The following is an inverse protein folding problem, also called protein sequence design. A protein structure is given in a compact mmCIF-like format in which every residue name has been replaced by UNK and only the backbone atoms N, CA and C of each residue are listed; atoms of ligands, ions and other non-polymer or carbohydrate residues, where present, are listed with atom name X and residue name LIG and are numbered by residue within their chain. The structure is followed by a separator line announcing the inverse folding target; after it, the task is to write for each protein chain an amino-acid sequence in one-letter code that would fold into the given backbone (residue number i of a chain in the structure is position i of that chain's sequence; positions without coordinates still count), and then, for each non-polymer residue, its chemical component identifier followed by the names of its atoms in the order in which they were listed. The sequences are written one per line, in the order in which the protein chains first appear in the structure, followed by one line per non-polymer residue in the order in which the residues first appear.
data_IF_829178203561
#
_entry.id   IF_829178203561
#
_cell.length_a   1.000
_cell.length_b   1.000
_cell.length_c   1.000
_cell.angle_alpha   90.00
_cell.angle_beta   90.00
_cell.angle_gamma   90.00
#
_symmetry.space_group_name_H-M   'P 1'
#
loop_
_entity.id
_entity.type
_entity.pdbx_description
1 polymer ?
#
# COMPACT_ATOMS: atom_id res chain seq x y z
N UNK A 1 -34.21 -23.65 20.61
CA UNK A 1 -33.65 -23.39 19.53
C UNK A 1 -33.02 -22.16 19.83
N UNK A 2 -31.94 -21.29 19.69
CA UNK A 2 -31.45 -19.97 20.22
C UNK A 2 -31.11 -19.71 18.38
N UNK A 3 -32.05 -18.37 18.56
CA UNK A 3 -31.94 -17.21 17.19
C UNK A 3 -30.84 -16.67 17.53
N UNK A 4 -29.36 -16.92 16.83
CA UNK A 4 -28.44 -15.46 16.86
C UNK A 4 -28.90 -14.79 15.49
N UNK A 5 -28.50 -13.18 16.04
CA UNK A 5 -28.95 -12.63 14.98
C UNK A 5 -27.28 -11.91 15.14
N UNK A 6 -27.11 -11.56 13.74
CA UNK A 6 -25.95 -10.87 13.33
C UNK A 6 -26.15 -9.17 13.58
N UNK A 7 -24.91 -8.92 14.62
CA UNK A 7 -25.47 -7.60 14.88
C UNK A 7 -25.14 -6.69 13.54
N UNK A 8 -23.90 -6.58 13.55
CA UNK A 8 -22.89 -5.87 12.11
C UNK A 8 -22.03 -7.15 11.74
N UNK A 9 -22.32 -7.12 9.76
CA UNK A 9 -21.85 -7.56 9.01
C UNK A 9 -20.28 -6.61 8.94
N UNK A 10 -19.11 -6.96 9.16
CA UNK A 10 -18.17 -5.98 8.84
C UNK A 10 -17.61 -6.44 7.97
N UNK A 11 -17.03 -5.54 6.47
CA UNK A 11 -16.44 -6.01 5.05
C UNK A 11 -15.11 -5.29 5.20
N UNK A 12 -13.93 -6.14 4.96
CA UNK A 12 -12.73 -5.18 4.99
C UNK A 12 -12.50 -4.89 3.33
N UNK A 13 -12.70 -4.25 2.87
CA UNK A 13 -12.29 -3.46 1.63
C UNK A 13 -11.11 -2.89 1.03
N UNK A 14 -10.49 -2.07 0.56
CA UNK A 14 -9.81 -0.70 0.39
C UNK A 14 -9.81 0.32 0.01
N UNK A 15 -8.99 1.66 0.79
CA UNK A 15 -9.19 2.86 0.12
C UNK A 15 -9.28 3.27 -1.22
N UNK A 16 -8.58 1.87 -2.15
CA UNK A 16 -8.20 2.02 -3.41
C UNK A 16 -9.40 1.58 -4.06
N UNK A 17 -10.41 1.07 -3.33
CA UNK A 17 -12.02 0.31 -4.54
C UNK A 17 -12.38 1.15 -5.63
N UNK A 18 -11.91 2.87 -5.15
CA UNK A 18 -12.34 3.90 -5.93
C UNK A 18 -11.58 4.27 -6.42
N UNK A 19 -10.12 3.78 -6.74
CA UNK A 19 -8.98 4.27 -7.44
C UNK A 19 -8.68 4.94 -8.64
N UNK A 20 -10.07 5.20 -9.31
CA UNK A 20 -10.29 5.71 -10.94
C UNK A 20 -10.51 7.31 -10.09
N UNK A 21 -11.06 7.57 -8.80
CA UNK A 21 -10.96 9.23 -8.40
C UNK A 21 -10.05 10.01 -7.52
N UNK A 22 -9.59 10.78 -7.66
CA UNK A 22 -8.76 11.73 -6.77
C UNK A 22 -9.31 11.81 -5.30
N UNK A 23 -10.67 12.17 -5.49
CA UNK A 23 -11.39 12.61 -4.14
C UNK A 23 -12.08 11.28 -3.63
N UNK A 24 -12.11 10.51 -2.71
CA UNK A 24 -12.62 9.28 -2.50
C UNK A 24 -13.57 9.56 -1.01
N UNK A 25 -14.80 9.54 -0.75
CA UNK A 25 -15.96 9.61 0.44
C UNK A 25 -15.77 8.35 1.20
N UNK A 26 -16.80 8.72 2.01
CA UNK A 26 -17.26 7.16 2.84
C UNK A 26 -18.37 7.15 2.34
N UNK A 27 -18.58 6.52 1.44
CA UNK A 27 -19.61 6.54 0.76
C UNK A 27 -19.55 4.97 -0.45
N UNK A 28 -20.28 3.94 -0.69
CA UNK A 28 -20.42 3.42 -1.97
C UNK A 28 -20.45 3.97 -2.71
N UNK A 29 -19.79 3.81 -3.97
CA UNK A 29 -19.38 4.10 -5.58
C UNK A 29 -20.41 3.46 -6.56
N UNK A 30 -21.45 3.50 -7.46
CA UNK A 30 -22.35 2.94 -8.72
C UNK A 30 -20.14 2.08 -9.44
N UNK A 31 -20.91 0.84 -9.30
CA UNK A 31 -19.96 0.29 -10.08
C UNK A 31 -20.03 0.31 -11.65
N UNK A 32 -19.04 0.51 -12.67
CA UNK A 32 -19.55 0.49 -14.29
C UNK A 32 -20.26 -0.88 -14.40
N UNK A 33 -19.99 -1.67 -13.96
CA UNK A 33 -20.85 -3.51 -13.95
C UNK A 33 -21.44 -3.93 -12.57
N UNK A 34 -22.71 -4.53 -12.74
CA UNK A 34 -22.94 -5.03 -11.65
C UNK A 34 -22.73 -6.51 -11.31
N UNK A 35 -22.51 -6.80 -10.04
CA UNK A 35 -21.87 -7.87 -9.04
C UNK A 35 -22.12 -9.11 -10.17
N UNK A 36 -23.64 -9.18 -10.16
CA UNK A 36 -24.31 -10.56 -10.71
C UNK A 36 -23.44 -10.77 -11.95
N UNK A 37 -23.56 -9.85 -12.87
CA UNK A 37 -23.19 -10.03 -14.39
C UNK A 37 -21.48 -10.06 -14.06
N UNK A 38 -20.46 -9.78 -13.32
CA UNK A 38 -19.37 -9.70 -13.51
C UNK A 38 -18.72 -11.11 -12.37
N UNK A 39 -19.77 -11.97 -11.91
CA UNK A 39 -19.40 -13.37 -11.57
C UNK A 39 -20.01 -14.10 -12.52
N UNK A 40 -21.29 -13.85 -13.16
CA UNK A 40 -21.98 -14.38 -14.81
C UNK A 40 -20.91 -14.78 -15.64
N UNK A 41 -19.79 -13.30 -16.10
CA UNK A 41 -18.83 -13.50 -17.19
C UNK A 41 -17.87 -14.18 -16.61
N UNK A 42 -17.68 -14.46 -15.27
CA UNK A 42 -16.40 -15.04 -14.87
C UNK A 42 -16.55 -16.34 -15.10
N UNK A 43 -17.73 -16.86 -14.92
CA UNK A 43 -17.92 -18.45 -14.61
C UNK A 43 -18.67 -19.08 -15.95
N UNK A 44 -18.86 -18.35 -16.93
CA UNK A 44 -19.20 -18.66 -18.72
C UNK A 44 -17.78 -18.13 -19.74
N UNK A 45 -17.12 -17.61 -19.29
CA UNK A 45 -15.85 -17.22 -19.84
C UNK A 45 -14.52 -18.12 -19.49
N UNK A 46 -13.57 -18.65 -20.38
CA UNK A 46 -12.48 -19.19 -20.44
C UNK A 46 -11.51 -18.04 -19.78
N UNK A 47 -10.66 -18.24 -19.22
CA UNK A 47 -9.32 -17.71 -18.52
C UNK A 47 -8.72 -16.82 -19.29
N UNK A 48 -8.00 -17.24 -20.60
CA UNK A 48 -8.18 -16.71 -21.97
C UNK A 48 -8.45 -15.57 -22.76
N UNK A 49 -9.95 -16.39 -22.54
CA UNK A 49 -11.07 -14.91 -23.01
C UNK A 49 -11.40 -13.73 -22.17
N UNK A 50 -11.11 -14.12 -20.79
CA UNK A 50 -11.43 -13.22 -19.67
C UNK A 50 -9.97 -12.02 -19.52
N UNK A 51 -8.63 -12.72 -19.89
CA UNK A 51 -7.67 -12.35 -19.83
C UNK A 51 -7.37 -10.80 -20.97
N UNK A 52 -8.41 -11.34 -21.99
CA UNK A 52 -8.38 -10.63 -23.55
C UNK A 52 -9.75 -9.24 -23.53
N UNK A 53 -10.50 -9.20 -22.27
CA UNK A 53 -11.50 -8.42 -22.03
C UNK A 53 -11.11 -7.62 -20.78
N UNK A 54 -10.21 -8.24 -20.30
CA UNK A 54 -9.71 -7.53 -18.81
C UNK A 54 -9.32 -6.04 -18.76
N UNK A 55 -8.42 -5.76 -19.75
CA UNK A 55 -8.40 -4.26 -20.14
C UNK A 55 -9.43 -3.47 -19.67
N UNK A 56 -10.46 -3.66 -20.17
CA UNK A 56 -11.65 -3.14 -20.65
C UNK A 56 -12.43 -3.26 -19.49
N UNK A 57 -12.98 -4.08 -18.59
CA UNK A 57 -13.58 -4.46 -17.62
C UNK A 57 -12.82 -3.19 -16.45
N UNK A 58 -11.51 -3.40 -16.38
CA UNK A 58 -10.61 -2.75 -14.94
C UNK A 58 -10.36 -1.32 -15.09
N UNK A 59 -10.82 -1.07 -16.45
CA UNK A 59 -10.37 0.43 -17.06
C UNK A 59 -11.00 1.71 -15.78
N UNK A 60 -9.79 2.56 -15.29
CA UNK A 60 -9.38 3.76 -14.15
C UNK A 60 -9.52 3.07 -12.89
N UNK A 61 -9.36 1.42 -12.77
CA UNK A 61 -8.84 0.53 -11.67
C UNK A 61 -7.53 0.18 -11.64
N UNK A 62 -6.23 0.97 -10.64
CA UNK A 62 -4.86 0.33 -10.38
C UNK A 62 -4.90 -1.18 -10.66
N UNK A 63 -5.83 -1.89 -10.91
CA UNK A 63 -5.61 -3.41 -10.52
C UNK A 63 -6.81 -4.17 -10.45
N UNK A 64 -7.16 -5.31 -10.89
CA UNK A 64 -8.05 -6.50 -10.35
C UNK A 64 -8.41 -6.71 -9.22
N UNK A 65 -7.70 -6.52 -8.46
CA UNK A 65 -7.97 -6.61 -7.04
C UNK A 65 -8.64 -5.27 -6.35
N UNK A 66 -8.09 -3.94 -7.09
CA UNK A 66 -9.28 -2.70 -6.53
C UNK A 66 -10.50 -2.78 -6.96
N UNK A 67 -10.63 -3.25 -8.55
CA UNK A 67 -12.03 -3.49 -9.35
C UNK A 67 -12.78 -4.09 -8.51
N UNK A 68 -12.21 -5.53 -7.77
CA UNK A 68 -12.82 -6.07 -7.20
C UNK A 68 -13.81 -6.12 -5.54
N UNK A 69 -12.90 -5.52 -5.08
CA UNK A 69 -13.34 -4.79 -3.99
C UNK A 69 -14.63 -3.88 -4.24
N UNK A 70 -14.52 -3.09 -5.14
CA UNK A 70 -15.70 -2.30 -5.64
C UNK A 70 -16.84 -2.81 -6.03
N UNK A 71 -16.58 -3.90 -6.71
CA UNK A 71 -17.73 -4.85 -6.80
C UNK A 71 -18.48 -4.97 -6.17
N UNK A 72 -17.50 -5.98 -4.95
CA UNK A 72 -18.12 -6.61 -3.36
C UNK A 72 -19.22 -5.48 -2.80
N UNK A 73 -18.27 -3.87 -2.96
CA UNK A 73 -18.95 -3.19 -1.63
C UNK A 73 -20.38 -2.86 -2.58
N UNK A 74 -20.73 -1.99 -4.04
CA UNK A 74 -22.32 -2.63 -4.62
C UNK A 74 -22.88 -3.97 -4.33
N UNK A 75 -22.21 -5.18 -4.49
CA UNK A 75 -23.04 -6.64 -4.07
C UNK A 75 -23.66 -5.87 -2.45
N UNK A 76 -22.74 -5.57 -1.90
CA UNK A 76 -23.28 -5.24 -0.20
C UNK A 76 -24.52 -4.13 -0.19
N UNK A 77 -24.85 -3.54 -0.93
CA UNK A 77 -26.11 -2.33 -1.25
C UNK A 77 -27.43 -3.18 -1.14
N UNK A 78 -27.29 -4.76 -1.52
CA UNK A 78 -28.55 -5.58 -1.94
C UNK A 78 -29.24 -6.13 -0.76
N UNK A 79 -27.91 -6.21 0.57
CA UNK A 79 -27.99 -6.48 1.65
C UNK A 79 -28.31 -5.55 2.93
N UNK A 80 -28.24 -4.37 2.76
CA UNK A 80 -27.91 -3.39 3.76
C UNK A 80 -29.23 -3.34 4.50
N UNK A 81 -30.27 -3.51 3.77
CA UNK A 81 -31.74 -3.81 4.50
C UNK A 81 -32.07 -4.84 5.48
N UNK A 82 -31.30 -6.11 5.00
CA UNK A 82 -31.22 -7.44 6.00
C UNK A 82 -30.42 -7.23 7.00
N UNK A 83 -28.98 -6.67 6.62
CA UNK A 83 -27.87 -6.94 7.95
C UNK A 83 -27.26 -5.78 8.10
N UNK A 84 -27.05 -5.16 8.89
CA UNK A 84 -26.52 -3.82 9.20
C UNK A 84 -25.30 -4.17 8.93
N UNK A 85 -24.56 -3.28 8.07
CA UNK A 85 -22.97 -3.39 7.24
C UNK A 85 -22.00 -2.07 7.18
N UNK A 86 -20.80 -2.51 8.08
CA UNK A 86 -19.74 -1.69 7.74
C UNK A 86 -18.99 -1.96 6.98
N UNK A 87 -18.57 -1.33 6.27
CA UNK A 87 -17.02 -1.49 4.99
C UNK A 87 -16.27 -0.33 5.54
N UNK A 88 -14.98 -1.08 5.91
CA UNK A 88 -13.34 -0.57 6.31
C UNK A 88 -12.31 -0.58 5.23
N UNK A 89 -12.51 0.48 4.86
CA UNK A 89 -11.39 0.63 4.13
C UNK A 89 -9.87 1.25 4.39
N UNK A 90 -8.98 0.04 4.78
CA UNK A 90 -7.41 0.61 4.68
C UNK A 90 -6.68 0.33 3.33
N UNK A 91 -6.10 2.20 3.86
CA UNK A 91 -5.00 2.55 2.99
C UNK A 91 -3.50 1.22 3.11
N UNK A 92 -2.20 1.62 2.23
CA UNK A 92 -1.77 0.42 2.31
C UNK A 92 -0.98 -0.10 4.00
N UNK A 93 -1.69 -0.99 4.05
CA UNK A 93 -1.82 -1.85 5.39
C UNK A 93 0.01 -2.43 5.56
N UNK A 94 0.70 -1.63 6.28
CA UNK A 94 2.20 -2.66 6.83
C UNK A 94 2.55 -3.12 8.07
N UNK A 95 3.03 -2.98 8.38
CA UNK A 95 3.76 -3.65 9.72
C UNK A 95 2.66 -3.28 11.18
N UNK A 96 3.23 -4.25 12.23
CA UNK A 96 2.56 -3.40 13.66
C UNK A 96 3.19 -2.37 14.15
N UNK A 97 2.21 -1.58 14.55
CA UNK A 97 3.52 -0.27 15.26
C UNK A 97 3.31 -0.80 16.53
N UNK A 98 2.56 -1.19 16.74
CA UNK A 98 2.50 -1.29 18.76
C UNK A 98 2.53 -2.82 19.34
N UNK A 99 1.62 -3.56 18.78
CA UNK A 99 0.95 -4.93 19.39
C UNK A 99 0.91 -5.99 18.54
N UNK A 100 0.81 -7.43 18.90
CA UNK A 100 1.78 -7.41 19.59
C UNK A 100 3.26 -7.25 19.76
N UNK A 101 3.68 -7.20 18.88
CA UNK A 101 5.13 -7.24 18.30
C UNK A 101 5.80 -5.65 17.43
N UNK A 102 5.77 -4.59 18.08
CA UNK A 102 6.06 -3.50 16.69
C UNK A 102 6.93 -4.56 15.73
N UNK A 103 7.09 -3.64 14.19
CA UNK A 103 7.62 -4.11 12.98
C UNK A 103 7.12 -5.88 12.92
N UNK A 104 6.00 -6.54 13.57
CA UNK A 104 5.80 -7.79 12.82
C UNK A 104 4.75 -7.44 10.96
N UNK A 105 5.74 -8.00 10.57
CA UNK A 105 4.96 -8.61 9.12
C UNK A 105 4.40 -9.49 8.90
N UNK A 106 3.68 -10.04 8.70
CA UNK A 106 3.03 -11.87 8.30
C UNK A 106 3.05 -11.97 6.46
N UNK A 107 3.28 -10.74 6.09
CA UNK A 107 3.44 -10.59 4.10
C UNK A 107 4.36 -10.20 3.22
N UNK A 108 4.22 -10.64 2.17
CA UNK A 108 5.43 -9.92 1.43
C UNK A 108 5.05 -9.23 0.52
N UNK A 109 3.19 -8.64 0.75
CA UNK A 109 2.76 -8.28 -0.52
C UNK A 109 2.77 -6.98 -0.43
N UNK A 110 2.66 -6.03 -1.57
CA UNK A 110 2.61 -4.53 -1.70
C UNK A 110 3.91 -3.93 -1.64
N UNK A 111 4.04 -3.17 -0.57
CA UNK A 111 5.15 -1.77 -0.18
C UNK A 111 6.12 -2.76 0.56
N UNK A 112 5.98 -4.18 1.56
CA UNK A 112 6.87 -4.58 1.66
C UNK A 112 7.89 -4.79 1.08
N UNK A 113 7.36 -6.03 0.03
CA UNK A 113 8.20 -6.70 -0.80
C UNK A 113 9.38 -5.77 -1.68
N UNK A 114 8.42 -4.00 -1.77
CA UNK A 114 9.58 -3.48 -2.42
C UNK A 114 10.04 -2.92 -1.72
N UNK A 115 10.12 -2.39 0.00
CA UNK A 115 11.26 -2.62 0.86
C UNK A 115 12.21 -3.54 0.85
N UNK A 116 12.07 -4.83 0.90
CA UNK A 116 12.45 -5.95 0.89
C UNK A 116 13.83 -5.67 0.17
N UNK A 117 13.12 -5.36 -1.38
CA UNK A 117 13.96 -5.42 -2.87
C UNK A 117 14.92 -4.44 -3.02
N UNK A 118 14.33 -3.57 -1.88
CA UNK A 118 15.22 -2.10 -2.19
C UNK A 118 16.29 -2.25 -0.82
N UNK A 119 15.65 -3.14 0.01
CA UNK A 119 17.03 -3.31 0.90
C UNK A 119 18.14 -3.96 0.36
N UNK A 120 18.06 -5.20 0.42
CA UNK A 120 18.82 -6.54 -0.39
C UNK A 120 19.37 -5.94 -1.58
N UNK A 121 19.18 -4.52 -2.35
CA UNK A 121 20.07 -4.69 -3.13
C UNK A 121 19.59 -4.74 -4.43
N UNK A 122 18.95 -5.49 -4.81
CA UNK A 122 18.07 -6.09 -5.53
C UNK A 122 16.97 -5.77 -6.75
N UNK A 123 16.41 -4.53 -6.12
CA UNK A 123 15.44 -3.32 -6.87
C UNK A 123 16.32 -1.99 -7.11
N UNK A 124 16.70 -1.54 -7.72
CA UNK A 124 17.78 -0.63 -8.32
C UNK A 124 17.01 1.04 -8.99
N UNK A 125 16.07 0.56 -9.57
CA UNK A 125 15.01 1.56 -10.13
C UNK A 125 13.35 0.98 -9.84
N UNK A 126 12.91 2.29 -9.70
CA UNK A 126 11.19 2.35 -9.71
C UNK A 126 10.36 3.57 -9.95
N UNK A 127 9.77 2.95 -10.45
CA UNK A 127 8.63 4.28 -10.80
C UNK A 127 7.77 4.95 -9.79
N UNK A 128 8.08 5.83 -9.24
CA UNK A 128 7.76 6.85 -8.22
C UNK A 128 7.94 8.13 -8.11
N UNK A 129 6.77 9.10 -8.12
CA UNK A 129 7.36 10.18 -7.83
C UNK A 129 7.46 9.80 -6.10
N UNK A 130 8.80 10.59 -5.61
CA UNK A 130 8.91 10.84 -4.33
C UNK A 130 7.67 12.32 -3.43
N UNK A 131 7.12 12.77 -4.07
CA UNK A 131 6.91 13.87 -3.49
C UNK A 131 5.32 13.52 -2.77
N UNK A 132 4.75 13.05 -3.56
CA UNK A 132 3.57 11.99 -3.00
C UNK A 132 3.51 11.43 -1.67
N UNK A 133 2.44 11.29 -1.32
CA UNK A 133 2.02 10.79 0.27
C UNK A 133 1.93 9.31 0.03
N UNK A 134 2.57 8.40 0.60
CA UNK A 134 2.18 6.85 0.60
C UNK A 134 1.28 6.40 1.02
N UNK A 135 0.25 7.21 2.27
CA UNK A 135 -1.00 6.25 2.71
C UNK A 135 -0.48 5.34 3.09
N UNK A 136 0.48 5.32 3.86
CA UNK A 136 0.28 3.68 4.52
C UNK A 136 -0.23 3.87 6.32
N UNK A 137 -0.51 2.87 6.34
CA UNK A 137 -1.60 1.95 7.84
C UNK A 137 -1.11 1.13 8.36
N UNK A 138 -0.70 1.57 9.49
CA UNK A 138 -0.26 -0.21 10.72
C UNK A 138 -1.36 -0.48 10.37
N UNK A 139 -1.37 -1.98 10.43
CA UNK A 139 -2.05 -3.38 10.45
C UNK A 139 -2.55 -3.09 11.86
N UNK A 140 -2.12 -3.07 12.81
CA UNK A 140 -2.94 -3.00 14.26
C UNK A 140 -4.18 -2.10 14.65
N UNK A 141 -3.38 -0.80 14.15
CA UNK A 141 -4.42 0.40 14.21
C UNK A 141 -5.75 0.17 12.87
N UNK A 142 -5.51 -0.47 12.00
CA UNK A 142 -7.25 -1.30 11.35
C UNK A 142 -7.84 -2.06 12.11
N UNK A 143 -7.19 -3.34 12.76
CA UNK A 143 -7.47 -4.30 13.67
C UNK A 143 -8.27 -3.52 14.93
N UNK A 144 -7.90 -2.78 15.67
CA UNK A 144 -8.61 -1.91 16.62
C UNK A 144 -9.82 -1.26 15.87
N UNK A 145 -9.79 -0.68 14.72
CA UNK A 145 -11.08 0.07 14.00
C UNK A 145 -11.82 -0.63 13.61
N UNK A 146 -11.20 -2.23 13.25
CA UNK A 146 -12.48 -3.58 12.98
C UNK A 146 -13.11 -3.67 14.52
N UNK A 147 -12.41 -3.94 15.25
CA UNK A 147 -13.25 -4.35 16.74
C UNK A 147 -14.40 -3.59 17.02
N UNK A 148 -14.17 -1.76 16.88
CA UNK A 148 -14.67 -0.84 17.57
C UNK A 148 -15.66 -0.40 17.06
N UNK A 149 -16.25 -0.85 15.50
CA UNK A 149 -16.42 0.12 14.23
C UNK A 149 -18.23 -0.74 14.62
N UNK A 150 -18.25 -1.63 15.45
CA UNK A 150 -19.30 -2.76 15.48
C UNK A 150 -20.45 -2.10 16.85
N UNK A 151 -19.11 -1.25 17.44
CA UNK A 151 -19.77 -0.69 18.96
C UNK A 151 -20.17 0.71 18.20
N UNK A 152 -19.87 1.47 17.53
CA UNK A 152 -20.08 2.37 16.52
C UNK A 152 -22.00 2.53 15.85
N UNK A 153 -21.83 1.26 15.70
CA UNK A 153 -23.14 0.98 14.91
C UNK A 153 -24.49 0.96 15.87
N UNK A 154 -24.05 0.29 16.85
CA UNK A 154 -24.99 -0.16 18.00
C UNK A 154 -25.58 0.81 18.48
N UNK A 155 -24.70 2.01 18.77
CA UNK A 155 -25.18 3.61 19.24
C UNK A 155 -25.81 3.73 18.66
N UNK A 156 -25.65 4.11 17.17
CA UNK A 156 -26.22 5.10 15.50
C UNK A 156 -28.04 4.33 15.49
N UNK A 157 -28.20 2.90 16.06
CA UNK A 157 -29.60 1.99 15.76
C UNK A 157 -30.02 2.33 17.03
N UNK A 158 -29.33 2.17 18.21
CA UNK A 158 -30.26 2.59 19.62
C UNK A 158 -30.77 3.96 19.42
N UNK A 159 -30.07 5.21 19.04
CA UNK A 159 -30.39 6.58 19.06
C UNK A 159 -31.73 6.91 17.98
N UNK A 160 -31.42 5.98 16.89
CA UNK A 160 -32.69 6.16 16.02
C UNK A 160 -34.01 5.37 16.45
N UNK A 161 -33.89 4.77 17.45
CA UNK A 161 -35.33 4.00 18.18
C UNK A 161 -35.69 4.89 19.02
N UNK A 162 -35.20 5.75 20.16
CA UNK A 162 -35.29 6.30 21.12
C UNK A 162 -36.03 7.99 20.18
N UNK A 163 -35.08 8.66 19.26
CA UNK A 163 -35.64 9.45 18.52
C UNK A 163 -36.85 9.21 17.81
N UNK A 164 -37.19 7.82 17.48
CA UNK A 164 -38.62 7.61 16.71
C UNK A 164 -39.11 7.63 17.69
N UNK A 165 -39.21 7.30 19.13
CA UNK A 165 -40.61 7.30 20.10
C UNK A 165 -40.38 8.74 20.72
N UNK A 166 -40.10 9.58 20.28
CA UNK A 166 -40.24 11.42 20.86
C UNK A 166 -40.22 11.96 19.71
N UNK A 167 -41.39 12.19 18.89
CA UNK A 167 -41.93 12.89 17.86
C UNK A 167 -43.00 13.69 17.89
N UNK A 168 -43.61 14.33 18.90
CA UNK A 168 -44.31 15.66 18.65
C UNK A 168 -43.67 16.38 17.47
N UNK A 169 -44.17 17.23 16.33
CA UNK A 169 -43.95 17.19 14.89
C UNK A 169 -42.60 18.35 14.79
N UNK A 170 -41.66 18.14 14.64
CA UNK A 170 -40.46 19.18 14.03
C UNK A 170 -40.96 20.28 13.52
N UNK A 171 -39.83 21.30 13.88
CA UNK A 171 -39.60 22.63 13.65
C UNK A 171 -39.04 22.36 12.05
N UNK A 172 -39.31 23.98 11.36
CA UNK A 172 -38.82 23.73 9.69
C UNK A 172 -36.82 23.82 9.70
N UNK A 173 -36.53 24.28 10.84
CA UNK A 173 -34.85 24.09 10.96
C UNK A 173 -34.58 22.77 11.00
N UNK A 174 -35.40 21.95 11.42
CA UNK A 174 -34.41 20.45 11.88
C UNK A 174 -34.91 19.68 10.32
N UNK A 175 -35.88 20.34 9.43
CA UNK A 175 -36.25 19.33 8.39
C UNK A 175 -34.93 19.73 7.77
N UNK A 176 -34.23 21.02 7.86
CA UNK A 176 -32.93 21.09 6.89
C UNK A 176 -31.75 20.38 6.76
N UNK A 177 -31.69 19.67 8.48
CA UNK A 177 -30.47 18.81 8.54
C UNK A 177 -31.04 17.99 7.99
N UNK A 178 -32.25 17.51 8.43
CA UNK A 178 -32.88 16.09 8.09
C UNK A 178 -32.74 16.19 6.22
N UNK A 179 -32.50 16.56 5.74
CA UNK A 179 -32.39 16.89 4.45
C UNK A 179 -31.02 16.02 3.68
N UNK A 180 -30.31 16.88 4.91
CA UNK A 180 -28.46 16.36 4.70
C UNK A 180 -28.73 15.26 5.11
N UNK A 181 -29.51 14.07 5.91
CA UNK A 181 -29.58 12.90 6.79
C UNK A 181 -30.02 11.96 5.58
N UNK A 182 -30.72 12.15 4.45
CA UNK A 182 -31.41 11.01 3.66
C UNK A 182 -29.96 10.58 3.27
N UNK A 183 -28.81 10.47 2.78
CA UNK A 183 -28.29 9.73 2.50
C UNK A 183 -27.53 8.53 3.19
N UNK A 184 -28.15 9.03 4.74
CA UNK A 184 -27.37 8.55 6.13
C UNK A 184 -28.70 7.51 6.52
N UNK A 185 -29.60 7.42 5.37
CA UNK A 185 -31.00 6.34 5.79
C UNK A 185 -30.61 4.70 5.26
N UNK A 186 -29.34 4.47 5.53
CA UNK A 186 -28.72 3.45 4.76
C UNK A 186 -28.44 2.61 5.83
N UNK A 187 -28.95 0.79 5.78
CA UNK A 187 -27.77 0.10 7.01
C UNK A 187 -26.68 -0.36 6.45
N UNK A 188 -26.25 0.11 5.75
CA UNK A 188 -24.57 0.76 5.60
C UNK A 188 -23.88 1.96 5.59
N UNK A 189 -22.28 1.81 6.35
CA UNK A 189 -21.97 2.68 6.68
C UNK A 189 -20.39 2.32 5.94
N UNK A 190 -19.52 3.34 5.54
CA UNK A 190 -18.14 3.28 5.57
C UNK A 190 -16.96 3.91 6.14
N UNK A 191 -15.73 3.41 6.60
CA UNK A 191 -14.93 3.83 6.99
C UNK A 191 -13.90 3.83 6.32
N UNK A 192 -13.06 5.21 6.00
CA UNK A 192 -11.58 5.27 5.33
C UNK A 192 -10.24 5.35 6.49
N UNK A 193 -10.08 4.00 6.47
CA UNK A 193 -8.36 4.33 8.28
C UNK A 193 -7.36 4.41 7.04
N UNK A 194 -6.72 5.47 7.12
CA UNK A 194 -5.86 6.32 6.18
C UNK A 194 -4.62 7.12 6.95
N UNK A 195 -3.40 7.28 6.54
CA UNK A 195 -2.73 8.34 7.14
C UNK A 195 -2.74 9.51 6.42
N UNK A 196 -2.88 9.26 5.18
CA UNK A 196 -2.90 10.34 4.51
C UNK A 196 -3.17 11.99 4.96
N UNK A 197 -4.44 11.94 5.30
CA UNK A 197 -4.96 13.24 5.64
C UNK A 197 -4.29 13.75 7.05
N UNK A 198 -4.13 13.19 7.95
CA UNK A 198 -4.08 13.63 9.46
C UNK A 198 -2.92 13.22 9.87
N UNK A 199 -1.69 12.06 9.13
CA UNK A 199 -0.41 11.91 9.61
C UNK A 199 0.52 11.76 8.75
N UNK A 200 0.67 12.49 7.51
CA UNK A 200 1.24 12.01 6.11
C UNK A 200 2.74 11.93 6.56
N UNK A 201 3.16 10.84 5.41
CA UNK A 201 4.45 10.38 5.15
C UNK A 201 4.54 10.35 3.78
N UNK A 202 5.78 11.35 2.71
CA UNK A 202 5.70 11.41 1.56
C UNK A 202 6.84 10.07 1.30
N UNK A 203 6.67 9.33 0.14
CA UNK A 203 7.19 8.58 -0.30
C UNK A 203 9.12 8.88 0.17
N UNK A 204 9.20 10.37 -0.17
CA UNK A 204 10.80 10.72 -0.18
C UNK A 204 11.13 10.44 1.75
N UNK A 205 10.45 11.02 2.21
CA UNK A 205 10.64 10.80 4.18
C UNK A 205 10.63 9.19 4.18
N UNK A 206 10.14 8.30 3.70
CA UNK A 206 9.73 7.16 4.24
C UNK A 206 10.95 6.31 3.73
N UNK A 207 11.27 6.79 2.13
CA UNK A 207 12.84 6.31 2.02
C UNK A 207 13.93 6.85 2.75
N UNK A 208 13.87 8.01 2.73
CA UNK A 208 14.86 8.67 3.39
C UNK A 208 15.53 7.77 4.99
N UNK A 209 14.38 7.71 5.65
CA UNK A 209 14.15 7.02 7.28
C UNK A 209 14.74 5.29 7.09
N UNK A 210 13.79 5.11 5.99
CA UNK A 210 14.17 3.46 5.79
C UNK A 210 16.02 2.87 5.54
N UNK A 211 16.56 3.78 4.55
CA UNK A 211 18.03 4.10 3.98
C UNK A 211 18.67 4.10 5.21
N UNK A 212 18.18 5.18 6.07
CA UNK A 212 18.96 5.33 7.76
C UNK A 212 18.83 3.86 8.21
N UNK A 213 18.22 3.48 8.37
CA UNK A 213 17.63 2.26 9.13
C UNK A 213 18.75 1.00 8.33
N UNK A 214 18.79 0.81 7.00
CA UNK A 214 19.59 0.03 6.51
C UNK A 214 21.11 0.18 6.23
N UNK A 215 21.60 1.59 6.44
CA UNK A 215 22.70 1.45 6.96
C UNK A 215 23.06 1.19 8.34
N UNK A 216 22.27 1.60 9.17
CA UNK A 216 22.76 1.15 10.79
C UNK A 216 22.61 -0.33 10.66
N UNK A 217 21.92 -1.04 9.89
CA UNK A 217 21.55 -2.40 10.28
C UNK A 217 21.47 -3.49 8.97
N UNK A 218 22.24 -3.50 8.02
CA UNK A 218 21.65 -4.22 6.71
C UNK A 218 21.55 -5.57 6.92
N UNK A 219 21.07 -5.56 5.99
CA UNK A 219 20.93 -7.45 5.74
C UNK A 219 21.74 -8.33 5.55
N UNK A 220 22.16 -9.37 6.35
CA UNK A 220 23.19 -10.32 5.72
C UNK A 220 23.36 -10.89 3.83
N UNK A 221 22.15 -11.15 3.86
CA UNK A 221 21.98 -11.49 2.17
C UNK A 221 21.89 -10.35 1.20
N UNK A 222 22.37 -8.95 1.77
CA UNK A 222 22.25 -8.31 0.24
C UNK A 222 23.90 -8.46 -0.79
N UNK A 223 22.42 -8.66 -2.01
CA UNK A 223 23.45 -8.84 -3.16
C UNK A 223 24.04 -7.52 -3.73
N UNK A 224 23.48 -6.87 -3.60
CA UNK A 224 23.78 -5.04 -4.16
C UNK A 224 23.94 -4.15 -2.72
N UNK A 225 24.92 -2.80 -2.53
CA UNK A 225 24.86 -1.71 -1.93
C UNK A 225 23.64 -1.46 -2.59
N UNK A 226 22.98 -0.46 -1.93
CA UNK A 226 21.88 0.21 -2.07
C UNK A 226 21.99 1.18 -3.02
N UNK A 227 21.63 1.64 -4.09
CA UNK A 227 21.53 2.40 -5.24
C UNK A 227 19.83 1.99 -5.41
N UNK A 228 19.09 3.21 -5.40
CA UNK A 228 17.73 3.22 -5.32
C UNK A 228 17.36 4.63 -6.41
N UNK A 229 17.10 4.38 -7.35
CA UNK A 229 16.98 5.43 -8.79
C UNK A 229 15.23 5.40 -9.20
N UNK A 230 14.74 6.56 -8.38
CA UNK A 230 13.15 6.77 -8.67
C UNK A 230 12.35 7.91 -9.72
N UNK A 231 11.93 7.72 -10.97
CA UNK A 231 11.90 8.11 -11.69
C UNK A 231 9.87 8.61 -12.00
N UNK A 232 9.52 9.06 -12.63
CA UNK A 232 7.64 9.27 -13.25
C UNK A 232 8.14 8.78 -14.82
N UNK A 233 9.19 9.08 -15.23
CA UNK A 233 9.87 8.77 -17.16
C UNK A 233 9.65 6.87 -16.89
N UNK A 234 9.05 6.90 -18.05
CA UNK A 234 8.76 5.67 -18.55
C UNK A 234 9.91 5.01 -19.47
N UNK A 235 10.25 5.77 -19.98
CA UNK A 235 11.39 5.60 -20.67
C UNK A 235 12.77 6.14 -20.12
N UNK A 236 12.78 6.60 -19.21
CA UNK A 236 13.95 7.12 -17.86
C UNK A 236 13.55 5.24 -17.42
N UNK A 237 12.54 5.17 -16.92
CA UNK A 237 12.52 3.54 -15.90
C UNK A 237 12.86 2.74 -17.03
N UNK A 238 12.55 2.54 -18.10
CA UNK A 238 12.88 1.38 -19.19
C UNK A 238 14.59 1.43 -19.30
N UNK A 239 15.01 2.24 -19.99
CA UNK A 239 16.68 2.79 -19.89
C UNK A 239 17.30 2.69 -18.70
N UNK A 240 16.99 2.42 -17.35
CA UNK A 240 17.36 2.59 -15.94
C UNK A 240 17.42 0.86 -15.77
N UNK A 241 16.23 0.45 -16.25
CA UNK A 241 15.65 -1.13 -15.88
C UNK A 241 16.81 -2.20 -16.77
N UNK A 242 17.09 -2.05 -18.33
CA UNK A 242 18.14 -2.06 -18.93
C UNK A 242 19.21 -2.11 -17.98
N UNK A 243 19.69 -1.06 -18.04
CA UNK A 243 21.47 -1.15 -17.21
C UNK A 243 21.51 -1.42 -15.97
N UNK A 244 20.67 -1.37 -15.15
CA UNK A 244 20.64 -2.11 -13.52
C UNK A 244 20.22 -2.96 -13.20
N UNK A 245 19.20 -3.74 -14.30
CA UNK A 245 18.58 -5.09 -13.52
C UNK A 245 19.29 -5.95 -14.75
N UNK A 246 18.40 -5.68 -15.61
CA UNK A 246 19.06 -6.97 -17.31
C UNK A 246 19.98 -7.19 -17.45
N UNK A 247 21.30 -6.67 -18.06
CA UNK A 247 22.83 -5.97 -18.07
C UNK A 247 23.16 -6.95 -17.02
N UNK A 248 23.45 -6.52 -15.89
CA UNK A 248 24.33 -7.31 -15.00
C UNK A 248 22.94 -8.73 -14.61
N UNK A 249 21.67 -8.55 -14.89
CA UNK A 249 21.45 -10.04 -14.38
C UNK A 249 21.98 -11.04 -15.29
N UNK A 250 21.98 -10.45 -17.15
CA UNK A 250 22.41 -11.55 -18.13
C UNK A 250 24.04 -12.09 -18.00
N UNK A 251 24.89 -10.89 -17.78
CA UNK A 251 25.90 -11.26 -17.17
C UNK A 251 26.27 -12.27 -16.23
N UNK A 252 25.73 -12.25 -14.72
CA UNK A 252 25.56 -12.80 -13.57
C UNK A 252 24.72 -14.49 -14.19
N UNK A 253 23.67 -14.49 -15.29
CA UNK A 253 23.06 -15.71 -15.33
C UNK A 253 23.83 -17.02 -16.37
N UNK A 254 24.46 -15.54 -17.53
CA UNK A 254 25.68 -16.52 -18.18
C UNK A 254 26.33 -17.34 -17.53
N UNK A 255 27.41 -16.13 -16.47
CA UNK A 255 28.59 -16.97 -15.40
C UNK A 255 27.84 -18.24 -15.01
N UNK A 256 26.46 -18.28 -14.26
CA UNK A 256 26.05 -18.98 -13.82
C UNK A 256 26.14 -20.38 -14.25
N UNK A 257 25.28 -20.02 -15.44
CA UNK A 257 25.43 -21.03 -16.63
C UNK A 257 26.84 -21.90 -16.67
N UNK A 258 27.99 -21.00 -17.18
CA UNK A 258 29.03 -21.38 -17.54
C UNK A 258 30.17 -22.39 -16.47
N UNK A 259 29.49 -21.97 -14.83
CA UNK A 259 29.96 -22.20 -13.89
C UNK A 259 28.69 -23.65 -13.74
N UNK A 260 27.98 -24.12 -14.05
CA UNK A 260 27.31 -25.53 -14.55
C UNK A 260 26.15 -25.19 -13.12
N UNK A 261 25.47 -23.78 -13.05
CA UNK A 261 24.89 -23.44 -11.63
C UNK A 261 23.65 -22.70 -12.97
N UNK A 262 22.34 -22.72 -12.00
CA UNK A 262 21.01 -22.58 -12.45
C UNK A 262 20.59 -20.75 -12.93
N UNK A 263 20.67 -20.26 -13.82
CA UNK A 263 20.34 -18.39 -13.93
C UNK A 263 19.05 -18.58 -13.56
N UNK A 264 19.17 -17.62 -12.50
CA UNK A 264 18.23 -16.99 -11.42
C UNK A 264 18.13 -15.51 -11.66
N UNK A 265 19.04 -14.63 -12.22
CA UNK A 265 19.24 -13.22 -11.98
C UNK A 265 17.41 -12.88 -12.69
N UNK A 266 18.19 -13.12 -14.34
CA UNK A 266 16.25 -13.13 -14.86
C UNK A 266 15.06 -13.21 -14.66
N UNK A 267 15.06 -14.22 -13.99
CA UNK A 267 14.06 -14.48 -13.77
C UNK A 267 13.41 -13.69 -12.30
N UNK A 268 14.04 -13.30 -11.52
CA UNK A 268 14.09 -12.36 -10.05
C UNK A 268 13.87 -10.82 -11.08
N UNK A 269 14.23 -10.41 -12.04
CA UNK A 269 14.49 -8.80 -12.33
C UNK A 269 12.73 -8.34 -13.31
N UNK A 270 12.17 -9.91 -13.96
CA UNK A 270 11.41 -9.81 -14.78
C UNK A 270 10.00 -9.74 -13.44
N UNK A 271 10.49 -10.84 -12.17
CA UNK A 271 9.21 -9.92 -11.18
C UNK A 271 9.26 -9.04 -10.81
N UNK A 272 10.55 -8.42 -10.51
CA UNK A 272 10.62 -6.74 -10.38
C UNK A 272 9.62 -5.75 -11.10
N UNK A 273 10.13 -6.05 -12.58
CA UNK A 273 9.29 -5.35 -13.50
C UNK A 273 7.90 -5.46 -13.79
N UNK A 274 7.37 -6.89 -13.23
CA UNK A 274 5.71 -6.96 -13.24
C UNK A 274 5.42 -6.52 -12.09
N UNK A 275 5.90 -6.30 -10.61
CA UNK A 275 5.82 -5.53 -9.27
C UNK A 275 5.17 -3.89 -9.74
N UNK A 276 6.78 -3.40 -10.27
CA UNK A 276 7.01 -2.00 -11.02
C UNK A 276 5.62 -1.96 -11.64
N UNK A 277 5.35 -2.08 -13.05
CA UNK A 277 4.09 -2.09 -13.08
C UNK A 277 2.59 -2.10 -12.55
N UNK A 278 2.29 -3.12 -11.57
CA UNK A 278 1.47 -3.36 -11.16
C UNK A 278 1.08 -2.21 -9.93
N UNK A 279 2.60 -1.74 -9.05
CA UNK A 279 2.25 -0.51 -8.36
C UNK A 279 2.22 0.37 -9.21
N UNK A 280 2.66 0.75 -10.44
CA UNK A 280 2.81 2.15 -10.43
C UNK A 280 2.14 3.17 -10.50
N UNK A 281 0.56 2.65 -10.81
CA UNK A 281 -0.86 3.84 -10.53
C UNK A 281 -0.09 4.28 -8.94
N UNK A 282 0.03 3.67 -7.83
CA UNK A 282 -0.74 3.82 -6.12
C UNK A 282 0.97 4.50 -6.16
N UNK A 283 2.07 4.89 -6.80
CA UNK A 283 3.34 5.39 -6.63
C UNK A 283 3.48 6.60 -7.27
N UNK A 284 2.85 7.02 -8.33
CA UNK A 284 2.46 7.97 -9.40
C UNK A 284 1.21 9.22 -9.14
N UNK A 285 0.02 8.46 -8.45
CA UNK A 285 -1.07 8.77 -7.93
C UNK A 285 -1.22 9.70 -6.87
N UNK A 286 -1.94 10.68 -6.30
CA UNK A 286 -2.29 11.06 -4.98
C UNK A 286 -3.98 10.87 -4.83
N UNK A 287 -4.15 10.07 -4.01
CA UNK A 287 -5.54 10.37 -3.39
C UNK A 287 -6.10 10.86 -2.15
N UNK A 288 -7.27 11.71 -2.26
CA UNK A 288 -7.27 12.50 -1.24
C UNK A 288 -8.87 11.81 -0.64
N UNK A 289 -8.32 10.75 0.83
CA UNK A 289 -10.16 10.14 1.13
C UNK A 289 -10.35 10.77 2.74
N UNK A 290 -11.39 11.12 2.37
CA UNK A 290 -12.12 11.30 3.55
C UNK A 290 -12.49 10.36 4.11
N UNK A 291 -12.29 10.68 5.89
CA UNK A 291 -12.35 9.89 6.63
C UNK A 291 -13.18 10.32 8.02
N UNK A 292 -14.43 11.45 7.64
CA UNK A 292 -14.92 11.68 9.09
C UNK A 292 -15.61 10.64 10.04
N UNK A 293 -16.29 9.65 9.02
CA UNK A 293 -16.43 8.80 10.24
C UNK A 293 -15.46 7.93 11.12
N UNK A 294 -14.29 8.08 10.64
CA UNK A 294 -13.28 7.34 11.73
C UNK A 294 -13.13 8.23 12.96
N UNK A 295 -13.12 9.66 12.21
CA UNK A 295 -12.73 10.97 13.32
C UNK A 295 -14.30 10.68 14.23
N UNK A 296 -15.14 11.13 13.65
CA UNK A 296 -16.44 11.02 14.77
C UNK A 296 -16.77 9.88 15.41
N UNK A 297 -16.31 8.55 15.00
CA UNK A 297 -15.98 7.36 15.67
C UNK A 297 -15.15 7.43 16.98
N UNK A 298 -14.01 7.60 16.65
CA UNK A 298 -12.74 8.15 17.79
C UNK A 298 -13.54 8.83 18.63
N UNK A 299 -14.21 10.07 18.54
CA UNK A 299 -14.55 11.14 19.38
C UNK A 299 -15.61 10.67 20.17
N UNK A 300 -16.74 9.56 19.91
CA UNK A 300 -17.60 9.02 20.43
C UNK A 300 -16.77 8.33 21.54
N UNK A 301 -16.07 7.81 21.53
CA UNK A 301 -15.69 6.15 22.09
C UNK A 301 -14.91 6.84 23.09
N UNK A 302 -15.37 7.16 24.70
CA UNK A 302 -14.84 6.96 25.81
C UNK A 302 -13.28 6.80 26.22
N UNK A 303 -12.11 7.22 27.25
CA UNK A 303 -11.53 7.16 27.17
C UNK A 303 -10.59 5.65 27.74
N UNK A 304 -11.60 4.70 28.05
CA UNK A 304 -10.67 3.43 28.19
C UNK A 304 -11.14 3.09 26.91
N UNK A 305 -11.89 2.92 25.93
CA UNK A 305 -11.99 1.70 24.62
C UNK A 305 -11.40 2.59 23.97
N UNK A 306 -11.07 3.72 23.85
CA UNK A 306 -9.48 4.77 22.85
C UNK A 306 -8.32 4.27 23.60
N UNK A 307 -8.16 4.15 24.77
CA UNK A 307 -6.99 3.13 25.70
C UNK A 307 -6.96 1.61 24.95
N UNK A 308 -7.61 0.79 25.36
CA UNK A 308 -7.90 -0.26 24.99
C UNK A 308 -7.86 -1.01 23.24
N UNK A 309 -8.05 -0.30 22.09
CA UNK A 309 -8.31 0.18 21.28
C UNK A 309 -8.05 1.57 20.36
N UNK A 310 -6.57 1.74 20.35
CA UNK A 310 -5.94 2.71 19.93
C UNK A 310 -6.22 2.63 18.23
N UNK A 311 -6.90 3.72 16.90
CA UNK A 311 -6.79 3.54 16.41
C UNK A 311 -6.67 5.13 15.48
N UNK A 312 -6.45 5.83 16.33
CA UNK A 312 -5.85 6.89 15.84
C UNK A 312 -4.44 7.35 15.55
N UNK A 313 -4.47 7.47 14.12
CA UNK A 313 -3.12 7.65 13.05
C UNK A 313 -2.08 8.99 13.43
N UNK A 314 -3.04 9.88 14.14
CA UNK A 314 -1.89 11.12 14.82
C UNK A 314 -1.17 10.68 15.47
N UNK A 315 -1.22 9.51 16.44
CA UNK A 315 -0.20 8.98 17.59
C UNK A 315 0.99 8.00 17.18
N UNK A 316 0.46 8.07 16.00
CA UNK A 316 1.92 6.96 15.24
C UNK A 316 3.68 8.06 15.17
N UNK A 317 4.12 8.39 15.62
CA UNK A 317 5.54 8.57 15.26
C UNK A 317 6.50 7.76 13.61
N UNK A 318 6.45 8.64 13.34
CA UNK A 318 6.91 7.81 11.81
C UNK A 318 8.34 7.63 11.92
N UNK A 319 9.31 8.13 12.45
CA UNK A 319 10.90 7.68 12.98
C UNK A 319 11.01 6.31 13.42
N UNK A 320 10.38 6.15 14.68
CA UNK A 320 10.07 4.98 15.46
C UNK A 320 9.48 3.89 14.67
N UNK A 321 8.29 4.54 13.96
CA UNK A 321 7.38 2.91 13.14
C UNK A 321 7.97 2.85 11.93
N UNK A 322 9.00 3.89 11.19
CA UNK A 322 9.82 3.35 9.65
C UNK A 322 10.77 2.44 10.00
N UNK A 323 11.58 2.38 11.57
CA UNK A 323 12.79 1.72 11.79
C UNK A 323 12.52 0.44 12.54
N UNK A 324 11.25 0.85 13.37
CA UNK A 324 10.50 -0.87 13.53
C UNK A 324 10.24 -1.95 11.87
N UNK A 325 9.58 -0.77 11.48
CA UNK A 325 8.92 -1.34 9.90
C UNK A 325 10.20 -2.24 8.82
N UNK A 326 11.51 -1.24 8.96
CA UNK A 326 12.44 -1.48 8.17
C UNK A 326 13.31 -3.10 9.28
N UNK A 327 13.33 -2.73 10.57
CA UNK A 327 13.79 -4.39 11.30
C UNK A 327 12.58 -5.57 10.81
N UNK A 328 11.32 -4.98 11.20
CA UNK A 328 10.46 -6.26 10.65
C UNK A 328 10.70 -7.11 9.21
N UNK A 329 10.83 -6.18 8.41
CA UNK A 329 11.19 -6.27 7.16
C UNK A 329 12.37 -7.52 7.19
N UNK A 330 13.34 -6.72 7.83
CA UNK A 330 14.74 -8.14 7.62
C UNK A 330 14.54 -9.51 8.67
N UNK A 331 13.57 -9.05 9.75
CA UNK A 331 13.80 -10.12 10.85
C UNK A 331 12.38 -11.24 10.03
N UNK A 332 11.38 -10.96 9.51
CA UNK A 332 10.00 -11.99 9.40
C UNK A 332 9.93 -11.86 7.42
N UNK A 333 10.26 -10.98 6.72
CA UNK A 333 10.66 -11.22 5.49
C UNK A 333 12.21 -11.29 4.84
N UNK A 334 12.76 -11.11 5.30
CA UNK A 334 13.81 -11.98 4.67
C UNK A 334 14.43 -12.93 5.70
N UNK A 335 14.15 -13.30 6.65
CA UNK A 335 14.39 -13.89 7.89
C UNK A 335 15.76 -14.12 7.90
N UNK A 336 16.00 -13.26 8.60
CA UNK A 336 17.48 -12.67 8.39
C UNK A 336 17.37 -12.04 10.07
N UNK A 337 17.61 -12.82 10.84
CA UNK A 337 17.58 -13.20 12.39
C UNK A 337 19.09 -12.53 12.95
N UNK A 338 20.09 -12.48 12.64
CA UNK A 338 21.43 -12.03 12.94
C UNK A 338 21.16 -10.38 13.37
N UNK A 339 20.97 -9.67 14.54
CA UNK A 339 20.94 -8.40 13.93
C UNK A 339 22.29 -7.95 14.94
N UNK A 340 22.63 -6.78 14.40
CA UNK A 340 23.76 -6.08 14.24
C UNK A 340 25.10 -6.67 13.92
N UNK A 341 25.12 -7.54 13.16
CA UNK A 341 26.00 -8.65 12.19
C UNK A 341 27.17 -7.07 12.06
N UNK A 342 28.24 -7.55 12.58
CA UNK A 342 29.60 -6.76 11.91
C UNK A 342 29.77 -7.54 10.75
N UNK A 343 29.59 -8.89 10.28
CA UNK A 343 29.71 -9.35 9.12
C UNK A 343 28.96 -8.86 7.93
N UNK A 344 27.92 -8.37 8.56
CA UNK A 344 26.48 -7.58 7.36
C UNK A 344 27.47 -6.10 7.07
N UNK A 345 27.96 -5.61 8.03
CA UNK A 345 28.05 -4.12 8.33
C UNK A 345 28.98 -4.07 6.98
N UNK A 346 30.35 -5.16 7.30
CA UNK A 346 31.54 -4.81 6.47
C UNK A 346 31.23 -5.39 5.04
N UNK A 347 30.82 -6.81 5.04
CA UNK A 347 30.21 -7.03 3.66
C UNK A 347 29.48 -6.00 2.94
N UNK A 348 28.51 -5.32 3.60
CA UNK A 348 28.18 -4.02 3.10
C UNK A 348 28.61 -2.74 2.76
N UNK A 349 30.16 -2.23 3.36
CA UNK A 349 30.90 -1.50 3.01
C UNK A 349 31.83 -1.96 1.53
N UNK A 350 31.89 -3.20 1.80
CA UNK A 350 33.16 -3.93 0.35
C UNK A 350 31.74 -3.62 -0.92
N UNK A 351 30.76 -4.41 -0.74
CA UNK A 351 30.13 -3.66 -1.69
C UNK A 351 29.91 -2.45 -2.51
N UNK A 352 29.46 -1.50 -1.38
CA UNK A 352 29.46 0.32 -1.21
C UNK A 352 31.04 0.47 -2.05
N UNK A 353 31.99 0.09 -1.59
CA UNK A 353 33.47 0.74 -1.92
C UNK A 353 33.37 -0.22 -3.46
N UNK A 354 33.18 -1.09 -3.97
CA UNK A 354 32.79 -1.76 -5.24
C UNK A 354 32.25 -0.99 -6.21
N UNK A 355 31.13 -0.82 -5.69
CA UNK A 355 30.19 -0.12 -6.94
C UNK A 355 31.08 1.58 -6.81
N UNK A 356 31.03 1.68 -5.77
CA UNK A 356 31.97 3.35 -6.36
C UNK A 356 33.02 3.44 -7.54
N UNK A 357 34.18 2.25 -6.89
CA UNK A 357 35.22 2.23 -7.63
C UNK A 357 34.22 2.33 -8.91
N UNK A 358 33.48 1.21 -9.38
CA UNK A 358 32.84 0.37 -10.72
C UNK A 358 32.34 2.15 -11.33
N UNK A 359 31.83 3.16 -10.87
CA UNK A 359 30.75 4.13 -11.33
C UNK A 359 32.13 5.00 -11.68
N UNK A 360 33.08 5.25 -10.53
CA UNK A 360 34.14 6.14 -10.82
C UNK A 360 34.77 5.72 -12.03
N UNK A 361 35.04 4.85 -11.84
CA UNK A 361 35.37 4.17 -13.23
C UNK A 361 35.04 4.54 -14.47
N UNK A 362 33.79 4.06 -14.64
CA UNK A 362 32.92 4.32 -15.57
C UNK A 362 33.06 5.72 -16.41
N UNK A 363 32.72 6.63 -15.17
CA UNK A 363 32.44 7.83 -15.82
C UNK A 363 34.27 8.38 -15.68
N UNK A 364 34.81 8.01 -15.70
CA UNK A 364 36.35 8.40 -15.90
C UNK A 364 36.26 7.99 -17.44
N UNK A 365 36.25 6.51 -17.68
CA UNK A 365 35.87 6.61 -18.84
C UNK A 365 35.08 6.98 -20.13
N UNK A 366 33.96 7.23 -19.59
CA UNK A 366 33.31 8.33 -20.63
C UNK A 366 33.67 9.81 -20.49
N UNK A 367 34.17 10.55 -19.64
CA UNK A 367 34.92 11.22 -19.91
C UNK A 367 35.90 11.94 -20.59
N UNK A 368 36.65 10.83 -20.51
CA UNK A 368 38.09 10.37 -21.47
C UNK A 368 37.54 10.03 -22.91
N UNK A 369 36.58 9.22 -23.16
CA UNK A 369 35.93 9.19 -24.72
C UNK A 369 35.32 10.44 -25.22
N UNK A 370 34.99 11.01 -24.57
CA UNK A 370 34.13 12.12 -24.46
C UNK A 370 35.44 13.47 -25.40
N UNK A 371 36.44 13.90 -23.94
CA UNK A 371 37.18 14.21 -24.02
C UNK A 371 38.01 14.47 -25.81
N UNK A 372 38.07 13.20 -25.94
CA UNK A 372 38.89 12.39 -27.11
C UNK A 372 38.30 12.71 -28.48
N UNK A 373 37.05 12.89 -28.17
CA UNK A 373 35.77 12.98 -29.58
C UNK A 373 35.33 14.80 -29.78
N UNK A 374 35.60 15.61 -28.91
CA UNK A 374 35.97 16.84 -29.19
C UNK A 374 37.11 17.36 -30.24
N UNK A 375 37.23 17.62 -31.39
CA UNK A 375 37.97 17.90 -32.62
C UNK A 375 38.88 19.28 -31.59
N UNK A 376 40.33 18.75 -31.60
CA UNK A 376 41.00 19.96 -31.08
C UNK A 376 41.59 20.76 -31.91
N UNK A 377 40.47 21.37 -32.77
CA UNK A 377 40.45 22.22 -33.49
C UNK A 377 39.38 23.59 -33.11
N UNK A 378 38.81 23.18 -32.01
CA UNK A 378 37.66 23.95 -31.33
C UNK A 378 38.07 24.68 -30.18
N UNK A 379 39.09 24.55 -29.72
CA UNK A 379 39.61 24.67 -28.58
C UNK A 379 40.77 25.78 -29.18
#
# INVERSE_FOLDING_TARGET
TYVYFVQVFVFVSTAYSNGYRADVKEKVYPSTMSPNHAISLCESMSEEKLAKILPSLIEGWPNTYTYSKSLTENLLLDYKDRVPIAIVRPSQVTSLAYEPTPGWIGNYYGPTGIVSAVGIGLMRTFIMDKNLVTDIIPCDIVVNLLITVPSAWNRQTQVRQTSQTWENSPSDETKHELRNSEEDKGGLKVFNIVSGKRNPITYQEFLEKSIRYLYKDPPENCLWSLIFITTTSIRLYKMLHILLHLTPGHMIDTYLTLAGKEPRMIKMYKKIQRLTLVLKSFTTCQWNFDDTNVETLWHQMDARDQALFPFNIQDVDWDDYVDNNARGVRLYVLLDTHEHSQYAKRRYLMLRAANLMLWTSLTSMLVYGVSNMIPKSRL
#
